data_IF_668183878673
#
_entry.id   IF_668183878673
#
_cell.length_a   1.000
_cell.length_b   1.000
_cell.length_c   1.000
_cell.angle_alpha   90.00
_cell.angle_beta   90.00
_cell.angle_gamma   90.00
#
_symmetry.space_group_name_H-M   'P 1'
#
loop_
_entity.id
_entity.type
_entity.pdbx_description
1 polymer ?
#
# COMPACT_ATOMS: atom_id res chain seq x y z
N UNK A 1 -9.27 -11.32 -21.14
CA UNK A 1 -8.97 -10.30 -19.83
C UNK A 1 -8.00 -11.86 -18.94
N UNK A 2 -7.14 -12.29 -18.83
CA UNK A 2 -7.23 -13.14 -17.52
C UNK A 2 -7.23 -12.83 -16.57
N UNK A 3 -7.74 -13.14 -15.56
CA UNK A 3 -8.82 -12.61 -13.86
C UNK A 3 -7.17 -11.94 -12.97
N UNK A 4 -7.32 -10.73 -12.85
CA UNK A 4 -6.24 -10.08 -11.75
C UNK A 4 -6.88 -10.87 -10.43
N UNK A 5 -6.30 -11.14 -9.47
CA UNK A 5 -6.57 -11.42 -8.12
C UNK A 5 -7.37 -10.20 -7.70
N UNK A 6 -8.46 -10.93 -7.07
CA UNK A 6 -9.35 -10.03 -6.09
C UNK A 6 -8.57 -9.15 -5.09
N UNK A 7 -7.25 -9.70 -4.80
CA UNK A 7 -6.21 -9.00 -3.56
C UNK A 7 -4.93 -9.92 -4.03
N UNK A 8 -4.22 -8.85 -3.15
CA UNK A 8 -2.65 -9.18 -3.61
C UNK A 8 -1.86 -8.93 -2.32
N UNK A 9 -0.88 -9.54 -1.71
CA UNK A 9 0.19 -9.11 -0.78
C UNK A 9 1.03 -8.48 -0.93
N UNK A 10 1.69 -7.63 -0.27
CA UNK A 10 2.81 -6.28 -0.49
C UNK A 10 3.85 -6.60 0.90
N UNK A 11 4.77 -7.33 0.75
CA UNK A 11 6.04 -7.48 2.12
C UNK A 11 6.05 -6.08 2.88
N UNK A 12 6.20 -5.79 4.07
CA UNK A 12 6.21 -4.45 4.34
C UNK A 12 7.75 -4.32 3.97
N UNK A 13 8.64 -5.14 4.07
CA UNK A 13 10.21 -5.08 3.77
C UNK A 13 10.42 -4.43 2.45
N UNK A 14 9.48 -4.21 1.48
CA UNK A 14 9.36 -3.64 -0.11
C UNK A 14 9.66 -2.30 0.42
N UNK A 15 8.90 -1.60 1.24
CA UNK A 15 9.03 -0.04 1.57
C UNK A 15 10.30 0.54 1.97
N UNK A 16 11.65 -0.27 2.28
CA UNK A 16 12.93 -0.11 2.41
C UNK A 16 13.85 -0.07 0.89
N UNK A 17 13.15 -0.67 -0.59
CA UNK A 17 13.19 -0.70 -1.35
C UNK A 17 13.09 0.04 -2.60
N UNK A 18 12.02 0.81 -2.55
CA UNK A 18 10.95 0.91 -3.22
C UNK A 18 10.32 2.41 -3.07
N UNK A 19 10.70 3.58 -4.12
CA UNK A 19 9.94 4.76 -3.32
C UNK A 19 8.34 4.92 -3.91
N UNK A 20 7.35 5.44 -3.27
CA UNK A 20 6.22 5.29 -3.46
C UNK A 20 5.64 4.87 -4.38
N UNK A 21 5.90 5.35 -5.88
CA UNK A 21 5.31 5.43 -7.25
C UNK A 21 5.95 4.15 -7.98
N UNK A 22 7.23 3.79 -7.41
CA UNK A 22 7.10 2.34 -7.54
C UNK A 22 7.31 1.04 -6.84
N UNK A 23 6.54 1.53 -5.47
CA UNK A 23 6.11 0.50 -4.72
C UNK A 23 4.65 0.23 -5.22
N UNK A 24 3.71 1.32 -5.79
CA UNK A 24 2.36 0.98 -6.44
C UNK A 24 2.57 0.48 -7.47
N UNK A 25 3.65 0.33 -8.50
CA UNK A 25 3.88 -0.49 -9.39
C UNK A 25 4.27 -2.11 -9.33
N UNK A 26 5.08 -1.96 -8.10
CA UNK A 26 5.16 -3.60 -7.57
C UNK A 26 3.99 -4.10 -6.92
N UNK A 27 2.89 -3.26 -6.56
CA UNK A 27 1.71 -3.84 -6.38
C UNK A 27 0.56 -4.48 -7.34
N UNK A 28 1.18 -3.56 -8.35
CA UNK A 28 0.86 -4.23 -9.85
C UNK A 28 1.17 -5.28 -10.33
N UNK A 29 3.03 -5.37 -9.97
CA UNK A 29 3.62 -6.78 -10.37
C UNK A 29 2.60 -8.04 -9.56
N UNK A 30 2.48 -7.46 -8.38
CA UNK A 30 1.87 -8.60 -6.92
C UNK A 30 0.34 -9.43 -7.87
N UNK A 31 -0.72 -8.15 -7.83
CA UNK A 31 -1.46 -8.38 -8.30
C UNK A 31 -1.98 -9.27 -9.61
N UNK A 32 -1.06 -8.61 -10.80
CA UNK A 32 -0.87 -10.19 -11.72
C UNK A 32 -0.06 -11.38 -12.00
N UNK A 33 0.70 -11.35 -10.66
CA UNK A 33 0.98 -12.83 -10.18
C UNK A 33 0.08 -13.79 -9.26
N UNK A 34 0.18 -14.93 -9.97
CA UNK A 34 -1.32 -16.08 -9.55
C UNK A 34 -0.30 -16.53 -8.02
N UNK A 35 -1.57 -16.58 -7.41
CA UNK A 35 -1.04 -16.80 -5.62
C UNK A 35 -0.64 -18.08 -5.75
N UNK A 36 0.12 -18.81 -5.07
CA UNK A 36 0.75 -20.02 -5.00
C UNK A 36 0.88 -20.18 -3.26
N UNK A 37 0.53 -21.13 -2.71
CA UNK A 37 0.75 -21.14 -1.25
C UNK A 37 2.13 -22.29 -1.23
N UNK A 38 3.06 -21.70 0.10
CA UNK A 38 4.08 -22.58 0.43
C UNK A 38 5.55 -22.37 -0.86
N UNK A 39 5.43 -21.91 -2.12
CA UNK A 39 6.62 -21.06 -2.89
C UNK A 39 7.24 -19.94 -2.20
N UNK A 40 8.30 -20.22 -2.67
CA UNK A 40 9.26 -18.80 -1.75
C UNK A 40 8.91 -17.53 -3.23
N UNK A 41 8.48 -17.56 -3.79
CA UNK A 41 7.97 -16.73 -4.80
C UNK A 41 7.32 -16.55 -5.58
N UNK A 42 6.15 -15.68 -6.19
CA UNK A 42 5.31 -15.91 -6.89
C UNK A 42 5.55 -14.95 -8.38
N UNK A 43 5.43 -15.98 -9.19
CA UNK A 43 5.92 -15.52 -10.68
C UNK A 43 5.02 -15.00 -11.50
N UNK A 44 5.37 -13.68 -12.57
CA UNK A 44 5.17 -13.52 -13.36
C UNK A 44 5.39 -13.03 -14.51
N UNK A 45 5.23 -13.26 -15.60
CA UNK A 45 5.57 -12.38 -16.95
C UNK A 45 4.90 -11.14 -17.35
N UNK A 46 4.50 -10.31 -16.63
CA UNK A 46 3.71 -9.38 -16.98
C UNK A 46 4.15 -8.49 -17.82
N UNK A 47 4.12 -7.93 -19.15
CA UNK A 47 3.97 -7.01 -19.63
C UNK A 47 3.93 -5.39 -19.48
N UNK A 48 4.92 -4.96 -20.17
CA UNK A 48 5.23 -3.50 -19.98
C UNK A 48 3.41 -2.53 -19.99
N UNK A 49 2.84 -3.49 -21.20
CA UNK A 49 1.74 -2.56 -21.86
C UNK A 49 0.90 -3.32 -20.12
N UNK A 50 0.98 -4.38 -19.96
CA UNK A 50 -0.20 -5.23 -19.18
C UNK A 50 -0.09 -4.29 -17.45
N UNK A 51 1.26 -3.87 -16.96
CA UNK A 51 1.48 -3.44 -16.17
C UNK A 51 1.04 -1.71 -15.84
N UNK A 52 0.85 -0.87 -17.28
CA UNK A 52 0.78 0.00 -17.55
C UNK A 52 -0.85 0.17 -17.70
N UNK A 53 -1.73 -0.68 -17.72
CA UNK A 53 -3.25 -0.69 -18.29
C UNK A 53 -3.41 -1.12 -16.67
N UNK A 54 -2.82 -1.89 -16.04
CA UNK A 54 -3.24 -2.23 -14.63
C UNK A 54 -3.44 -1.09 -13.73
N UNK A 55 -1.89 -0.64 -13.72
CA UNK A 55 -1.71 1.00 -12.75
C UNK A 55 -2.15 2.19 -13.53
N UNK A 56 -2.10 2.16 -14.63
CA UNK A 56 -2.49 3.36 -15.25
C UNK A 56 -0.59 5.24 -15.67
N UNK A 57 0.08 3.95 -14.71
CA UNK A 57 1.40 4.71 -15.19
C UNK A 57 1.87 4.35 -16.34
N UNK A 58 2.75 5.28 -17.63
CA UNK A 58 3.34 5.88 -18.83
C UNK A 58 4.14 4.07 -19.16
N UNK A 59 3.82 3.70 -19.83
CA UNK A 59 5.12 2.80 -20.69
C UNK A 59 6.38 3.68 -20.43
N UNK A 60 6.69 4.62 -20.72
CA UNK A 60 7.94 5.12 -20.97
C UNK A 60 8.64 5.22 -18.91
N UNK A 61 7.84 5.60 -18.54
CA UNK A 61 8.33 5.34 -16.80
C UNK A 61 8.45 4.11 -16.56
N UNK A 62 7.59 3.40 -16.99
CA UNK A 62 7.85 1.79 -16.89
C UNK A 62 9.12 1.31 -17.24
N UNK A 63 9.34 1.51 -18.43
CA UNK A 63 10.78 1.15 -19.04
C UNK A 63 11.71 1.81 -18.85
N UNK A 64 11.87 3.22 -18.90
CA UNK A 64 13.21 4.28 -18.80
C UNK A 64 13.27 4.15 -16.82
N UNK A 65 12.63 3.84 -16.09
CA UNK A 65 12.93 4.33 -14.90
C UNK A 65 12.57 3.11 -13.72
N UNK A 66 11.23 2.69 -13.73
CA UNK A 66 11.02 1.78 -12.77
C UNK A 66 11.50 0.37 -12.88
N UNK A 67 11.89 -0.35 -14.11
CA UNK A 67 12.67 -1.60 -14.35
C UNK A 67 13.91 -1.56 -14.06
N UNK A 68 14.95 -0.73 -14.57
CA UNK A 68 16.05 -0.70 -14.19
C UNK A 68 16.16 -0.07 -12.89
N UNK A 69 15.43 0.40 -11.75
CA UNK A 69 15.18 0.66 -10.18
C UNK A 69 15.49 -1.01 -10.20
N UNK A 70 13.81 -1.34 -10.42
CA UNK A 70 13.68 -2.67 -10.17
C UNK A 70 14.90 -3.97 -10.23
N UNK A 71 15.68 -3.46 -10.68
CA UNK A 71 16.92 -4.42 -11.07
C UNK A 71 17.78 -4.16 -10.18
N UNK A 72 18.00 -2.84 -10.13
CA UNK A 72 19.31 -2.62 -8.54
C UNK A 72 18.89 -2.69 -7.59
N UNK A 73 17.43 -3.10 -7.09
CA UNK A 73 17.04 -3.50 -5.58
C UNK A 73 17.65 -4.64 -5.37
N UNK A 74 17.62 -5.90 -6.37
CA UNK A 74 18.01 -7.07 -5.84
C UNK A 74 16.90 -7.52 -4.97
N UNK A 75 16.08 -6.75 -5.08
CA UNK A 75 14.68 -7.36 -4.00
C UNK A 75 13.88 -8.20 -5.12
N UNK A 76 13.40 -7.99 -6.30
CA UNK A 76 13.03 -9.00 -7.23
C UNK A 76 14.07 -9.41 -7.92
N UNK A 77 14.03 -10.71 -8.21
CA UNK A 77 14.49 -11.23 -9.14
C UNK A 77 14.12 -11.55 -10.61
N UNK A 78 14.97 -10.21 -11.46
CA UNK A 78 14.19 -10.87 -12.94
C UNK A 78 15.47 -11.49 -13.81
N UNK A 79 14.23 -12.16 -14.63
CA UNK A 79 14.95 -12.82 -15.72
C UNK A 79 14.39 -12.20 -16.74
N UNK A 80 15.69 -12.36 -17.97
CA UNK A 80 15.06 -11.77 -19.43
C UNK A 80 15.39 -13.28 -20.49
N UNK A 81 14.04 -13.72 -20.67
CA UNK A 81 14.33 -14.66 -22.25
C UNK A 81 14.17 -14.04 -22.98
N UNK A 82 14.39 -14.50 -24.38
CA UNK A 82 14.27 -14.13 -25.59
C UNK A 82 13.09 -15.37 -26.24
N UNK A 83 11.61 -14.80 -26.20
CA UNK A 83 10.42 -15.52 -26.23
C UNK A 83 10.61 -15.30 -28.03
N UNK A 84 10.65 -14.66 -28.81
CA UNK A 84 11.02 -14.58 -30.14
C UNK A 84 12.08 -13.87 -30.30
N UNK A 85 12.54 -13.90 -31.97
CA UNK A 85 13.21 -12.88 -32.62
C UNK A 85 13.52 -11.47 -31.64
N UNK A 86 12.23 -11.21 -32.19
CA UNK A 86 12.38 -9.45 -31.85
C UNK A 86 11.52 -9.13 -30.26
N UNK A 87 11.65 -10.28 -30.03
CA UNK A 87 10.40 -10.58 -28.55
C UNK A 87 11.21 -10.64 -27.29
N UNK A 88 11.46 -9.75 -26.55
CA UNK A 88 12.06 -10.52 -24.67
C UNK A 88 11.01 -10.13 -24.09
N UNK A 89 11.27 -10.85 -23.03
CA UNK A 89 10.13 -11.17 -22.03
C UNK A 89 10.95 -11.34 -20.61
N UNK A 90 10.14 -10.41 -20.24
CA UNK A 90 11.41 -10.36 -18.21
C UNK A 90 9.69 -10.89 -17.46
N UNK A 91 10.33 -12.22 -17.31
CA UNK A 91 10.14 -13.18 -15.76
C UNK A 91 10.30 -12.61 -14.28
N UNK A 92 9.15 -12.08 -13.59
CA UNK A 92 9.61 -11.47 -12.21
C UNK A 92 9.58 -12.87 -10.95
N UNK A 93 10.49 -12.50 -10.24
CA UNK A 93 10.07 -13.58 -8.86
C UNK A 93 10.13 -13.10 -8.09
N UNK A 94 8.65 -12.52 -7.44
CA UNK A 94 8.45 -11.40 -6.45
C UNK A 94 8.44 -12.70 -5.22
N UNK A 95 9.30 -11.72 -4.09
CA UNK A 95 8.96 -12.64 -2.74
C UNK A 95 7.32 -12.80 -2.21
N UNK A 96 7.36 -14.06 -1.96
CA UNK A 96 6.21 -14.36 -1.41
C UNK A 96 6.09 -14.38 0.19
N UNK A 97 6.05 -13.36 0.84
CA UNK A 97 6.04 -13.73 2.46
C UNK A 97 5.36 -14.03 3.13
N UNK A 98 5.41 -15.23 3.97
CA UNK A 98 4.34 -15.53 4.67
C UNK A 98 3.84 -14.72 5.99
N UNK A 99 4.78 -13.75 6.16
CA UNK A 99 4.38 -12.86 7.39
C UNK A 99 5.10 -11.72 7.08
N UNK A 100 4.44 -10.67 8.16
CA UNK A 100 4.76 -9.08 8.01
C UNK A 100 4.79 -8.67 6.54
N UNK A 101 3.12 -8.70 5.76
CA UNK A 101 2.98 -8.42 4.77
C UNK A 101 1.69 -7.58 4.88
N UNK A 102 1.07 -7.16 4.55
CA UNK A 102 -0.47 -6.34 3.99
C UNK A 102 -0.80 -6.19 2.60
N UNK A 103 -2.83 -6.44 2.75
CA UNK A 103 -3.40 -7.26 1.82
C UNK A 103 -3.84 -5.98 1.36
N UNK A 104 -3.93 -6.03 -0.09
CA UNK A 104 -4.33 -4.82 -0.79
C UNK A 104 -5.54 -5.17 -2.02
N UNK A 105 -6.48 -5.07 -1.94
CA UNK A 105 -8.01 -5.33 -3.03
C UNK A 105 -7.57 -4.91 -4.25
N UNK A 106 -8.09 -5.94 -5.27
CA UNK A 106 -7.93 -5.53 -6.53
C UNK A 106 -8.58 -3.65 -6.74
N UNK A 107 -9.37 -3.46 -6.04
CA UNK A 107 -10.32 -2.14 -6.53
C UNK A 107 -9.07 -0.75 -6.23
N UNK A 108 -8.38 -1.03 -5.60
CA UNK A 108 -7.23 0.43 -5.59
C UNK A 108 -6.47 0.23 -6.66
N UNK A 109 -6.37 -0.37 -7.86
CA UNK A 109 -5.78 -0.28 -9.05
C UNK A 109 -7.15 0.56 -9.88
N UNK A 110 -8.46 0.27 -9.92
CA UNK A 110 -9.26 0.93 -10.77
C UNK A 110 -9.70 2.35 -10.22
N UNK A 111 -9.58 2.37 -9.13
CA UNK A 111 -9.73 3.65 -7.94
C UNK A 111 -9.14 5.46 -8.77
N UNK A 112 -9.97 5.42 -9.18
CA UNK A 112 -9.07 6.99 -10.00
C UNK A 112 -9.37 8.37 -9.44
N UNK A 113 -9.91 8.31 -7.75
CA UNK A 113 -9.78 9.30 -7.31
C UNK A 113 -8.65 9.78 -6.34
N UNK A 114 -7.68 8.65 -7.08
CA UNK A 114 -6.23 8.49 -6.29
C UNK A 114 -5.21 8.47 -7.44
N UNK A 115 -4.10 9.46 -7.76
CA UNK A 115 -2.91 9.31 -8.97
C UNK A 115 -2.13 7.88 -8.05
N UNK A 116 -1.21 7.85 -9.28
CA UNK A 116 -0.50 6.70 -8.80
C UNK A 116 0.46 6.90 -8.07
N UNK A 117 1.05 8.35 -7.57
CA UNK A 117 2.17 8.76 -6.63
C UNK A 117 1.01 8.67 -5.19
N UNK A 118 0.07 9.35 -5.16
CA UNK A 118 -0.73 8.69 -4.30
C UNK A 118 -0.96 7.71 -3.21
N UNK A 119 -1.30 6.67 -4.48
CA UNK A 119 -1.97 5.22 -4.16
C UNK A 119 -0.37 4.78 -4.10
N UNK A 120 0.97 5.12 -3.90
CA UNK A 120 2.04 4.73 -3.80
C UNK A 120 2.24 4.91 -2.23
N UNK A 121 2.41 6.27 -2.00
CA UNK A 121 2.46 6.89 -0.70
C UNK A 121 0.95 6.53 0.43
N UNK A 122 0.24 5.97 0.01
CA UNK A 122 -0.89 5.19 0.91
C UNK A 122 -0.44 4.01 1.10
N UNK A 123 0.44 3.10 0.28
CA UNK A 123 0.82 1.68 0.42
C UNK A 123 2.06 1.93 1.41
N UNK A 124 3.06 2.73 1.32
CA UNK A 124 4.07 3.17 1.76
C UNK A 124 3.80 3.39 3.57
N UNK A 125 2.34 4.16 3.74
CA UNK A 125 2.14 4.48 4.83
C UNK A 125 1.20 3.07 5.43
N UNK A 126 0.60 2.43 4.61
CA UNK A 126 0.35 1.25 5.32
C UNK A 126 1.00 0.23 6.02
N UNK A 127 2.12 0.22 5.09
CA UNK A 127 2.93 -0.51 5.54
C UNK A 127 3.88 -0.17 7.09
N UNK A 128 3.40 1.16 7.56
CA UNK A 128 4.15 1.87 8.69
C UNK A 128 3.18 1.55 9.92
N UNK A 129 1.67 1.34 9.29
CA UNK A 129 0.54 0.69 10.68
C UNK A 129 1.00 0.27 11.40
N UNK A 130 0.40 0.06 12.86
CA UNK A 130 0.15 -1.25 13.46
C UNK A 130 -0.48 -2.30 12.91
N UNK A 131 0.25 -3.83 13.29
CA UNK A 131 -0.13 -4.71 12.90
C UNK A 131 -1.75 -4.72 12.74
N UNK A 132 -2.71 -5.41 12.33
CA UNK A 132 -3.86 -5.21 12.09
C UNK A 132 -4.56 -4.37 12.36
N UNK A 133 -4.02 -2.90 12.49
CA UNK A 133 -4.64 -1.80 12.96
C UNK A 133 -4.50 -0.77 11.57
N UNK A 134 -5.11 0.22 11.64
CA UNK A 134 -5.01 1.24 10.57
C UNK A 134 -3.97 2.63 10.70
N UNK A 135 -3.52 2.26 12.35
CA UNK A 135 -3.04 3.56 12.33
C UNK A 135 -1.84 3.41 12.32
N UNK A 136 -1.28 5.37 12.20
CA UNK A 136 -0.03 5.17 12.24
C UNK A 136 0.91 6.13 13.03
N UNK A 137 1.46 5.62 14.15
CA UNK A 137 2.16 6.01 15.35
C UNK A 137 3.09 6.39 15.16
N UNK A 138 3.73 7.22 14.24
CA UNK A 138 4.57 7.82 14.03
C UNK A 138 5.06 9.34 13.63
N UNK A 139 5.99 9.77 14.04
CA UNK A 139 6.22 11.19 13.27
C UNK A 139 6.45 11.51 12.07
N UNK A 140 6.13 12.78 11.58
CA UNK A 140 6.50 13.25 9.84
C UNK A 140 7.69 12.47 9.91
N UNK A 141 9.17 12.97 10.37
CA UNK A 141 9.81 12.76 10.12
C UNK A 141 10.19 11.62 9.86
N UNK A 142 9.81 10.40 10.67
CA UNK A 142 10.46 9.12 10.81
C UNK A 142 9.55 8.40 9.75
N UNK A 143 8.34 8.93 9.23
CA UNK A 143 7.82 8.50 8.32
C UNK A 143 8.57 9.26 6.83
N UNK A 144 8.61 10.25 6.54
CA UNK A 144 9.27 10.37 5.12
C UNK A 144 10.89 9.95 5.15
N UNK A 145 11.65 9.69 6.28
CA UNK A 145 12.75 9.25 6.31
C UNK A 145 12.66 7.58 6.07
N UNK A 146 11.65 7.05 6.37
CA UNK A 146 11.24 5.49 6.05
C UNK A 146 10.93 5.27 4.79
N UNK A 147 10.26 5.87 4.17
CA UNK A 147 9.95 5.87 2.32
C UNK A 147 10.75 6.87 1.63
N UNK A 148 12.14 7.32 2.05
CA UNK A 148 13.27 7.42 1.03
C UNK A 148 12.53 9.06 0.81
N UNK A 149 11.64 9.88 1.34
CA UNK A 149 10.99 11.14 0.63
C UNK A 149 11.50 12.18 1.18
N UNK A 150 11.88 13.55 0.52
CA UNK A 150 11.95 14.70 0.78
C UNK A 150 10.84 15.20 1.65
N UNK A 151 11.01 15.70 3.15
CA UNK A 151 9.99 16.40 3.86
C UNK A 151 8.82 17.02 3.04
N UNK A 152 9.24 18.01 1.92
CA UNK A 152 7.84 19.15 1.61
C UNK A 152 7.31 17.90 0.74
N UNK A 153 7.82 16.78 -0.14
CA UNK A 153 6.95 16.50 -1.30
C UNK A 153 6.35 15.37 -0.22
N UNK A 154 6.40 14.82 0.55
CA UNK A 154 5.74 14.11 2.08
C UNK A 154 4.84 14.82 2.49
N UNK A 155 4.81 16.27 2.99
CA UNK A 155 3.43 16.65 3.35
C UNK A 155 2.62 17.28 2.41
N UNK A 156 2.84 17.37 1.16
CA UNK A 156 2.18 17.81 0.16
C UNK A 156 1.52 16.45 0.14
N UNK A 157 2.10 15.40 0.01
CA UNK A 157 1.03 13.90 -0.64
C UNK A 157 0.20 13.66 1.00
N UNK A 158 1.01 14.05 2.03
CA UNK A 158 0.22 13.68 3.17
C UNK A 158 -1.37 14.32 3.05
N UNK A 159 -0.90 16.47 2.69
CA UNK A 159 -1.72 17.08 3.01
C UNK A 159 -2.80 16.84 1.65
N UNK A 160 -2.94 15.76 0.46
CA UNK A 160 -3.65 15.67 -0.39
C UNK A 160 -4.79 14.57 0.33
N UNK A 161 -3.72 13.97 1.02
CA UNK A 161 -4.44 12.25 1.43
C UNK A 161 -5.65 12.50 2.61
N UNK A 162 -5.34 13.67 3.10
CA UNK A 162 -6.27 14.25 3.99
C UNK A 162 -7.48 15.20 3.18
N UNK A 163 -7.29 15.88 2.37
CA UNK A 163 -8.45 16.41 1.67
C UNK A 163 -9.29 15.54 0.73
N UNK A 164 -8.40 14.26 0.48
CA UNK A 164 -9.48 12.67 -0.16
C UNK A 164 -10.00 12.02 0.70
N UNK A 165 -9.97 12.50 2.10
CA UNK A 165 -10.51 11.76 3.28
C UNK A 165 -9.74 10.22 3.56
N UNK A 166 -8.99 10.42 3.03
CA UNK A 166 -7.95 8.67 3.23
C UNK A 166 -7.24 8.74 4.62
N UNK A 167 -6.66 10.07 4.75
CA UNK A 167 -6.17 9.41 5.61
C UNK A 167 -6.94 10.68 7.07
N UNK A 168 -7.31 10.22 8.15
CA UNK A 168 -7.66 11.37 9.11
C UNK A 168 -7.01 11.41 10.59
N UNK A 169 -7.33 12.13 11.30
CA UNK A 169 -6.84 12.28 12.73
C UNK A 169 -7.12 11.30 13.29
N UNK A 170 -7.23 10.81 14.77
CA UNK A 170 -7.78 9.97 15.35
C UNK A 170 -9.28 10.27 16.41
N UNK A 171 -9.27 11.64 16.47
CA UNK A 171 -10.12 12.56 16.55
C UNK A 171 -11.54 12.84 15.89
N UNK A 172 -11.26 11.97 14.44
CA UNK A 172 -12.40 12.17 13.66
C UNK A 172 -13.20 10.70 13.21
N UNK A 173 -12.32 9.90 13.85
CA UNK A 173 -12.75 8.28 13.11
C UNK A 173 -13.68 7.58 14.06
N UNK A 174 -14.41 6.34 13.49
CA UNK A 174 -14.88 5.99 14.37
C UNK A 174 -14.42 5.00 15.41
N UNK A 175 -15.10 5.30 17.23
CA UNK A 175 -14.00 4.95 18.02
C UNK A 175 -13.82 3.24 18.08
N UNK A 176 -14.42 3.05 17.43
CA UNK A 176 -13.48 1.09 16.87
C UNK A 176 -12.51 1.02 16.47
N UNK A 177 -11.91 2.22 15.80
CA UNK A 177 -10.70 3.01 15.35
C UNK A 177 -9.91 3.86 16.39
N UNK A 178 -10.54 4.11 17.41
CA UNK A 178 -9.99 5.37 18.12
C UNK A 178 -9.18 4.67 19.04
N UNK A 179 -7.97 5.23 19.31
CA UNK A 179 -7.09 4.83 20.79
C UNK A 179 -6.57 6.01 21.74
N UNK A 180 -7.59 5.76 22.79
CA UNK A 180 -7.05 7.40 23.85
C UNK A 180 -5.85 7.70 24.11
N UNK A 181 -4.93 6.67 23.78
CA UNK A 181 -3.56 6.68 24.11
C UNK A 181 -2.82 7.34 23.48
N UNK A 182 -3.14 7.36 22.10
CA UNK A 182 -2.88 7.90 20.87
C UNK A 182 -3.36 8.91 20.03
N UNK A 183 -4.10 9.25 20.42
CA UNK A 183 -5.00 10.67 19.60
C UNK A 183 -4.58 11.48 18.90
N UNK A 184 -3.01 11.77 19.12
CA UNK A 184 -2.06 12.48 17.94
C UNK A 184 -1.83 11.81 16.36
N UNK A 185 -2.28 10.67 16.67
CA UNK A 185 -2.08 9.02 15.46
C UNK A 185 -3.11 9.90 14.31
N UNK A 186 -2.39 9.04 13.08
CA UNK A 186 -2.96 9.28 12.05
C UNK A 186 -3.86 7.86 11.88
N UNK A 187 -4.95 7.99 11.03
CA UNK A 187 -5.69 6.47 10.63
C UNK A 187 -5.92 6.93 9.21
N UNK A 188 -5.46 5.47 8.73
CA UNK A 188 -5.91 5.38 7.14
C UNK A 188 -7.07 4.78 6.84
N UNK A 189 -8.54 5.43 6.66
CA UNK A 189 -9.71 4.87 6.08
C UNK A 189 -9.63 4.72 4.48
N UNK A 190 -8.98 3.71 4.40
CA UNK A 190 -8.94 3.51 2.67
C UNK A 190 -9.67 1.93 2.33
N UNK A 191 -11.05 1.61 1.68
CA UNK A 191 -12.49 0.51 2.02
C UNK A 191 -11.68 -0.50 0.91
N UNK A 192 -9.97 -0.55 0.46
CA UNK A 192 -9.57 -1.28 -0.06
C UNK A 192 -7.90 -2.10 0.11
N UNK A 193 -7.54 -1.89 1.71
CA UNK A 193 -6.52 -2.31 2.74
C UNK A 193 -7.16 -3.46 3.35
N UNK A 194 -6.48 -4.14 4.25
CA UNK A 194 -6.68 -5.67 4.99
C UNK A 194 -7.36 -6.50 4.62
N UNK A 195 -6.91 -7.97 5.48
CA UNK A 195 -8.15 -8.66 5.17
C UNK A 195 -9.58 -8.25 5.72
N UNK A 196 -9.51 -7.64 6.72
CA UNK A 196 -10.60 -7.28 7.58
C UNK A 196 -10.47 -5.81 6.99
N UNK A 197 -11.07 -4.97 6.49
CA UNK A 197 -11.12 -3.73 6.12
C UNK A 197 -11.69 -2.39 7.87
N UNK A 198 -11.48 -1.33 7.21
CA UNK A 198 -11.52 -0.38 8.67
C UNK A 198 -13.21 -0.75 8.86
N UNK A 199 -13.90 -0.69 7.71
CA UNK A 199 -15.39 -0.47 7.71
C UNK A 199 -15.64 -2.03 8.49
N UNK A 200 -15.43 -2.93 8.12
CA UNK A 200 -15.58 -4.60 8.83
C UNK A 200 -15.00 -4.33 10.30
N UNK A 201 -13.86 -3.28 10.63
CA UNK A 201 -14.55 -3.19 11.86
C UNK A 201 -15.33 -2.59 12.44
N UNK A 202 -15.59 -1.28 12.22
CA UNK A 202 -16.23 -0.48 12.30
C UNK A 202 -17.83 -1.05 12.82
N UNK A 203 -18.44 -1.66 12.10
CA UNK A 203 -19.20 -2.58 11.45
C UNK A 203 -19.84 -4.03 12.56
N UNK A 204 -18.71 -4.77 12.84
CA UNK A 204 -18.69 -5.29 13.78
C UNK A 204 -18.66 -4.89 15.35
N UNK A 205 -18.09 -3.61 15.72
CA UNK A 205 -18.12 -3.42 16.79
C UNK A 205 -19.55 -2.82 17.60
N UNK A 206 -19.97 -2.93 18.80
CA UNK A 206 -20.94 -2.42 19.32
C UNK A 206 -20.09 -1.94 20.86
N UNK A 207 -20.10 -1.15 20.82
CA UNK A 207 -18.65 -0.39 21.92
C UNK A 207 -20.16 -0.51 23.72
N UNK A 208 -19.30 -0.88 24.16
CA UNK A 208 -19.58 -0.27 26.17
C UNK A 208 -19.46 0.95 26.55
N UNK A 209 -20.57 1.29 27.43
CA UNK A 209 -20.95 2.60 28.19
C UNK A 209 -19.50 3.34 29.17
N UNK A 210 -18.75 2.20 28.71
CA UNK A 210 -17.44 2.73 29.79
C UNK A 210 -16.47 3.20 28.56
N UNK A 211 -16.41 2.41 27.67
CA UNK A 211 -15.80 2.69 26.20
C UNK A 211 -16.14 4.07 25.86
N UNK A 212 -17.48 4.29 25.33
CA UNK A 212 -17.98 5.74 25.44
C UNK A 212 -17.65 6.87 26.21
N UNK A 213 -18.17 6.55 27.40
CA UNK A 213 -17.69 7.58 28.55
C UNK A 213 -15.73 8.00 28.37
N UNK A 214 -14.67 7.06 28.37
CA UNK A 214 -13.56 7.21 27.95
C UNK A 214 -13.62 7.83 26.91
N UNK A 215 -14.30 7.88 25.80
CA UNK A 215 -13.66 8.23 24.63
C UNK A 215 -13.97 10.03 25.00
N UNK A 216 -15.29 10.09 25.27
CA UNK A 216 -15.96 11.43 25.63
C UNK A 216 -14.70 12.18 26.70
N UNK A 217 -14.35 11.65 27.66
CA UNK A 217 -13.72 12.45 28.11
C UNK A 217 -12.04 12.77 27.67
N UNK A 218 -11.94 11.90 26.91
CA UNK A 218 -10.52 11.95 26.13
C UNK A 218 -10.47 13.69 25.08
N UNK A 219 -12.06 13.15 24.43
CA UNK A 219 -12.14 14.51 23.52
C UNK A 219 -11.97 15.94 24.04
N UNK A 220 -13.16 15.65 25.45
CA UNK A 220 -13.30 17.01 25.92
C UNK A 220 -12.12 17.87 26.80
N UNK A 221 -11.22 17.35 26.56
CA UNK A 221 -10.01 18.05 27.21
C UNK A 221 -9.04 18.95 26.55
N UNK A 222 -9.49 18.85 25.11
CA UNK A 222 -8.70 20.06 24.39
C UNK A 222 -9.66 20.84 23.77
#
# INVERSE_FOLDING_TARGET
>A
MTTVKKFTIIPIKACKYFKPKDLYLLAGLYINAPYKKGEEYLVTNTTYEQLSDTTGVSLDYIKDAFIPRLKETNYVKIETIQESYMVKRNIYHLPNSSKNFRIIWAELFSDSSLTPEEKGVMIGLYCLCTNNEFRIDLSDKVIYSHLDMAKNTYKKYRDLLIEKKVIWSSYDVPMALTWSEHMDAKIILYPHLGYDTWIDKVISHVPDDDEIKHYLDAVNDE
#
